data_IF_430492408007
#
_entry.id   IF_430492408007
#
_cell.length_a   1.000
_cell.length_b   1.000
_cell.length_c   1.000
_cell.angle_alpha   90.00
_cell.angle_beta   90.00
_cell.angle_gamma   90.00
#
_symmetry.space_group_name_H-M   'P 1'
#
loop_
_entity.id
_entity.type
_entity.pdbx_description
1 polymer ?
#
# COMPACT_ATOMS: atom_id res chain seq x y z
N UNK A 1 42.04 21.04 -17.92
CA UNK A 1 42.86 21.49 -17.09
C UNK A 1 41.78 22.29 -15.86
N UNK A 2 41.50 21.37 -14.83
CA UNK A 2 41.59 21.74 -14.06
C UNK A 2 41.52 20.48 -12.71
N UNK A 3 42.23 20.17 -12.02
CA UNK A 3 42.39 19.30 -11.24
C UNK A 3 41.99 19.35 -9.57
N UNK A 4 41.05 18.51 -9.47
CA UNK A 4 40.55 18.16 -7.70
C UNK A 4 41.60 17.80 -6.92
N UNK A 5 42.00 17.88 -6.27
CA UNK A 5 43.05 17.80 -4.94
C UNK A 5 41.78 17.09 -3.97
N UNK A 6 42.40 15.79 -3.87
CA UNK A 6 41.89 14.92 -2.96
C UNK A 6 42.16 15.76 -1.10
N UNK A 7 41.34 15.11 -0.22
CA UNK A 7 41.51 15.32 1.74
C UNK A 7 42.41 13.85 1.70
N UNK A 8 43.55 14.42 2.45
CA UNK A 8 43.89 13.79 3.73
C UNK A 8 44.07 14.28 4.88
N UNK A 9 43.74 13.46 5.89
CA UNK A 9 44.38 12.99 7.64
C UNK A 9 43.43 12.53 8.22
N UNK A 10 44.29 11.47 9.02
CA UNK A 10 44.13 10.26 9.70
C UNK A 10 43.57 10.92 11.27
N UNK A 11 42.65 9.96 12.07
CA UNK A 11 43.00 9.28 13.57
C UNK A 11 41.61 9.06 14.04
N UNK A 12 41.75 7.84 14.07
CA UNK A 12 41.56 6.59 15.32
C UNK A 12 40.83 6.59 16.30
N UNK A 13 40.58 5.74 16.60
CA UNK A 13 40.13 5.12 18.02
C UNK A 13 39.36 5.47 19.19
N UNK A 14 38.81 4.93 19.38
CA UNK A 14 38.46 3.95 21.12
C UNK A 14 37.19 2.87 20.72
N UNK A 15 37.40 2.27 21.91
CA UNK A 15 36.44 0.88 21.78
C UNK A 15 36.46 1.20 23.37
N UNK A 16 35.02 1.20 23.92
CA UNK A 16 34.84 0.97 25.30
C UNK A 16 33.93 -0.59 25.24
N UNK A 17 34.46 -1.36 26.02
CA UNK A 17 33.99 -2.48 26.75
C UNK A 17 33.34 -1.84 28.21
N UNK A 18 32.08 -2.57 28.33
CA UNK A 18 30.97 -2.69 29.26
C UNK A 18 31.12 -4.32 29.58
N UNK A 19 31.62 -4.44 30.88
CA UNK A 19 30.97 -5.53 31.45
C UNK A 19 29.85 -5.85 32.41
N UNK A 20 29.04 -6.87 32.60
CA UNK A 20 28.25 -7.59 33.22
C UNK A 20 28.88 -8.08 34.60
N UNK A 21 27.87 -7.84 35.85
CA UNK A 21 27.75 -8.40 36.44
C UNK A 21 26.58 -9.18 36.82
N UNK A 22 26.99 -10.92 37.28
CA UNK A 22 25.71 -11.95 37.58
C UNK A 22 25.66 -12.02 38.59
N UNK A 23 23.90 -12.03 39.16
CA UNK A 23 23.75 -12.40 40.51
C UNK A 23 23.03 -13.08 40.55
N UNK A 24 23.25 -14.16 40.67
CA UNK A 24 22.58 -15.78 41.72
C UNK A 24 22.11 -16.03 42.15
N UNK A 25 20.70 -16.34 42.70
CA UNK A 25 20.10 -16.22 43.79
C UNK A 25 19.65 -17.94 43.98
N UNK A 26 20.38 -18.94 44.54
CA UNK A 26 19.81 -20.28 44.99
C UNK A 26 19.38 -20.55 46.26
N UNK A 27 18.03 -21.02 46.41
CA UNK A 27 17.94 -21.11 47.66
C UNK A 27 17.04 -22.43 47.17
N UNK A 28 17.02 -23.66 47.95
CA UNK A 28 16.51 -25.04 48.38
C UNK A 28 15.07 -24.92 49.29
N UNK A 29 13.98 -25.62 49.60
CA UNK A 29 13.03 -25.75 50.31
C UNK A 29 13.28 -26.61 51.24
N UNK A 30 12.43 -26.53 52.57
CA UNK A 30 12.14 -27.44 54.06
C UNK A 30 11.32 -27.13 54.62
N UNK A 31 10.93 -27.91 55.80
CA UNK A 31 9.29 -28.43 54.88
C UNK A 31 8.25 -27.81 56.91
N UNK A 32 6.92 -28.48 56.50
CA UNK A 32 6.19 -28.78 57.29
C UNK A 32 4.90 -27.85 57.22
N UNK A 33 3.43 -28.11 57.14
CA UNK A 33 3.07 -29.86 58.30
C UNK A 33 1.49 -29.97 58.15
N UNK A 34 1.02 -31.28 58.60
CA UNK A 34 -0.03 -32.15 58.26
C UNK A 34 -1.41 -31.33 58.56
N UNK A 35 -2.25 -31.66 58.23
CA UNK A 35 -3.85 -31.80 58.42
C UNK A 35 -4.52 -33.18 57.63
N UNK A 36 -5.21 -33.89 58.17
CA UNK A 36 -5.78 -34.91 57.92
C UNK A 36 -7.34 -34.77 57.79
N UNK A 37 -8.20 -34.89 57.05
CA UNK A 37 -9.92 -35.04 57.09
C UNK A 37 -10.07 -35.82 56.02
N UNK A 38 -11.53 -36.58 56.26
CA UNK A 38 -12.04 -37.32 55.52
C UNK A 38 -12.56 -36.87 54.43
N UNK A 39 -12.92 -37.82 53.71
CA UNK A 39 -14.10 -38.10 52.53
C UNK A 39 -14.29 -37.93 50.97
N UNK A 40 -14.49 -38.49 49.89
CA UNK A 40 -15.17 -39.76 49.93
C UNK A 40 -14.91 -39.81 47.95
N UNK A 41 -14.40 -41.65 48.00
CA UNK A 41 -14.01 -42.00 46.77
C UNK A 41 -15.84 -41.84 45.70
N UNK A 42 -15.06 -40.56 45.09
CA UNK A 42 -16.48 -40.80 43.53
C UNK A 42 -15.23 -40.94 42.82
N UNK A 43 -15.77 -42.15 41.91
CA UNK A 43 -14.70 -42.68 40.79
C UNK A 43 -15.30 -41.44 39.62
N UNK A 44 -15.10 -40.58 39.39
CA UNK A 44 -15.51 -40.11 37.93
C UNK A 44 -14.15 -40.20 37.32
N UNK A 45 -15.16 -41.23 35.55
CA UNK A 45 -14.09 -41.51 34.62
C UNK A 45 -14.11 -40.22 34.35
N UNK A 46 -12.70 -39.18 34.09
CA UNK A 46 -12.06 -38.68 33.03
C UNK A 46 -12.53 -39.56 31.40
N UNK A 47 -13.43 -39.06 31.00
CA UNK A 47 -13.92 -38.77 29.58
C UNK A 47 -12.93 -37.75 29.21
N UNK A 48 -11.32 -37.64 28.92
CA UNK A 48 -10.50 -37.32 27.91
C UNK A 48 -11.04 -37.65 26.89
N UNK A 49 -12.31 -37.21 26.43
CA UNK A 49 -12.08 -36.66 24.86
C UNK A 49 -12.01 -35.92 24.61
N UNK A 50 -10.45 -35.63 24.37
CA UNK A 50 -9.36 -34.79 23.48
C UNK A 50 -9.79 -35.24 22.15
N UNK A 51 -11.11 -34.11 21.89
CA UNK A 51 -11.18 -34.45 20.38
C UNK A 51 -9.85 -33.17 19.62
N UNK A 52 -9.13 -33.70 19.17
CA UNK A 52 -7.91 -33.18 18.84
C UNK A 52 -8.75 -32.11 18.07
N UNK A 53 -8.76 -30.83 18.20
CA UNK A 53 -9.67 -29.70 17.41
C UNK A 53 -8.63 -29.52 16.12
N UNK A 54 -9.21 -29.97 14.86
CA UNK A 54 -8.76 -29.56 13.68
C UNK A 54 -7.59 -28.22 13.98
N UNK A 55 -6.39 -28.11 13.23
CA UNK A 55 -6.19 -26.85 12.97
C UNK A 55 -6.94 -25.60 12.19
N UNK A 56 -7.07 -24.59 12.60
CA UNK A 56 -8.04 -23.79 11.43
C UNK A 56 -7.17 -23.36 10.64
N UNK A 57 -7.28 -23.50 9.30
CA UNK A 57 -7.17 -23.00 8.09
C UNK A 57 -6.49 -21.56 8.17
N UNK A 58 -5.36 -21.43 7.49
CA UNK A 58 -5.21 -20.13 6.66
C UNK A 58 -4.89 -20.41 4.94
N UNK A 59 -5.62 -19.33 4.46
CA UNK A 59 -5.90 -18.95 2.87
C UNK A 59 -4.87 -18.65 2.34
N UNK A 60 -4.31 -18.48 1.44
CA UNK A 60 -3.29 -18.00 0.64
C UNK A 60 -4.12 -17.38 -0.85
N UNK A 61 -4.69 -16.04 -0.86
CA UNK A 61 -5.16 -15.76 -1.98
C UNK A 61 -3.86 -14.65 -2.93
N UNK A 62 -3.47 -15.33 -3.81
CA UNK A 62 -2.26 -14.78 -4.21
C UNK A 62 -1.03 -15.49 -4.68
N UNK A 63 0.26 -14.71 -4.96
CA UNK A 63 1.50 -15.07 -4.55
C UNK A 63 2.50 -14.38 -3.32
N UNK A 64 3.46 -15.14 -3.18
CA UNK A 64 4.74 -14.66 -1.67
C UNK A 64 5.93 -14.54 -3.11
N UNK A 65 6.09 -13.86 -3.00
CA UNK A 65 7.71 -13.45 -3.68
C UNK A 65 9.17 -13.20 -2.39
N UNK A 66 8.43 -13.12 -1.41
CA UNK A 66 9.41 -12.53 -0.48
C UNK A 66 9.55 -13.12 0.63
N UNK A 67 8.56 -13.18 1.25
CA UNK A 67 8.11 -13.74 2.64
C UNK A 67 7.73 -15.22 2.73
N UNK A 68 7.70 -16.08 2.25
CA UNK A 68 7.32 -17.43 1.96
C UNK A 68 7.80 -18.30 3.26
N UNK A 69 8.98 -18.37 3.70
CA UNK A 69 9.50 -18.52 5.08
C UNK A 69 8.95 -18.25 6.55
N UNK A 70 8.27 -17.31 6.37
CA UNK A 70 6.99 -16.58 7.30
C UNK A 70 6.03 -17.27 7.09
N UNK A 71 5.26 -17.22 5.65
CA UNK A 71 3.98 -17.82 5.88
C UNK A 71 3.67 -19.29 6.02
N UNK A 72 4.95 -20.36 5.91
CA UNK A 72 5.07 -21.69 5.94
C UNK A 72 5.56 -21.76 7.68
N UNK A 73 6.14 -21.01 8.52
CA UNK A 73 6.06 -20.46 9.63
C UNK A 73 4.88 -20.79 10.57
N UNK A 74 3.33 -20.50 9.81
CA UNK A 74 2.11 -20.59 10.34
C UNK A 74 1.48 -21.46 10.23
N UNK A 75 2.08 -22.75 9.54
CA UNK A 75 1.99 -24.27 9.81
C UNK A 75 1.79 -24.74 11.33
N UNK A 76 2.99 -24.30 11.77
CA UNK A 76 2.86 -24.73 13.31
C UNK A 76 1.19 -24.44 14.27
N UNK A 77 0.54 -23.21 13.91
CA UNK A 77 -0.39 -23.38 13.87
C UNK A 77 -1.71 -23.01 13.47
N UNK A 78 -2.15 -23.45 12.01
CA UNK A 78 -2.72 -23.59 11.10
C UNK A 78 -2.30 -24.63 9.84
N UNK A 79 -3.44 -25.03 9.35
CA UNK A 79 -3.16 -25.81 8.22
C UNK A 79 -3.40 -24.75 6.82
N UNK A 80 -2.22 -24.82 6.27
CA UNK A 80 -1.95 -23.54 5.09
C UNK A 80 -3.08 -24.28 4.05
N UNK A 81 -3.40 -22.56 2.99
CA UNK A 81 -4.06 -23.71 2.56
C UNK A 81 -4.10 -23.09 0.92
N UNK A 82 -3.85 -23.21 -0.19
CA UNK A 82 -4.72 -22.34 -1.66
C UNK A 82 -5.63 -22.98 -2.17
N UNK A 83 -6.43 -21.74 -2.86
CA UNK A 83 -7.80 -22.26 -3.73
C UNK A 83 -6.88 -22.83 -4.92
N UNK A 84 -7.86 -23.96 -5.47
CA UNK A 84 -7.45 -25.03 -6.85
C UNK A 84 -8.33 -24.26 -7.79
N UNK A 85 -9.07 -23.32 -7.62
CA UNK A 85 -9.97 -21.96 -8.84
C UNK A 85 -8.83 -21.12 -9.30
N UNK A 86 -9.08 -21.30 -10.54
CA UNK A 86 -8.48 -19.88 -11.77
C UNK A 86 -9.25 -18.96 -11.77
N UNK A 87 -10.35 -18.61 -11.49
CA UNK A 87 -11.12 -17.59 -12.03
C UNK A 87 -12.54 -17.53 -11.09
N UNK A 88 -13.37 -16.35 -11.19
CA UNK A 88 -13.92 -16.59 -10.48
C UNK A 88 -15.30 -17.13 -9.24
N UNK A 89 -15.53 -17.93 -11.06
CA UNK A 89 -17.05 -18.77 -11.29
C UNK A 89 -16.36 -20.29 -10.44
N UNK A 90 -15.10 -20.24 -10.59
CA UNK A 90 -14.62 -21.30 -9.53
C UNK A 90 -14.15 -21.11 -8.54
N UNK A 91 -14.45 -20.06 -8.26
CA UNK A 91 -13.29 -19.94 -6.56
C UNK A 91 -15.07 -19.93 -5.84
N UNK A 92 -16.05 -19.23 -6.35
CA UNK A 92 -17.43 -19.38 -5.93
C UNK A 92 -17.57 -20.84 -5.75
N UNK A 93 -17.71 -21.59 -6.70
CA UNK A 93 -17.73 -22.48 -6.19
C UNK A 93 -17.36 -23.58 -5.41
N UNK A 94 -15.65 -23.51 -5.05
CA UNK A 94 -15.35 -24.14 -4.44
C UNK A 94 -15.35 -23.38 -3.29
N UNK A 95 -15.69 -22.34 -2.48
CA UNK A 95 -16.24 -21.63 -1.54
C UNK A 95 -17.57 -22.40 -1.12
N UNK A 96 -18.43 -22.93 -2.12
CA UNK A 96 -19.99 -23.77 -1.55
C UNK A 96 -19.42 -25.05 -1.32
N UNK A 97 -18.14 -25.52 -2.11
CA UNK A 97 -17.88 -26.94 -1.62
C UNK A 97 -17.82 -27.68 -0.70
N UNK A 98 -17.03 -27.10 0.63
CA UNK A 98 -17.49 -26.75 2.01
C UNK A 98 -15.42 -27.20 1.56
N UNK A 99 -15.03 -27.35 1.04
CA UNK A 99 -13.56 -27.32 0.62
C UNK A 99 -12.35 -26.27 1.58
N UNK A 100 -12.61 -25.07 1.50
CA UNK A 100 -12.58 -24.06 2.37
C UNK A 100 -13.38 -24.05 3.82
N UNK A 101 -13.95 -25.01 4.41
CA UNK A 101 -14.32 -25.00 5.43
C UNK A 101 -13.17 -24.76 6.33
N UNK A 102 -13.48 -24.26 7.45
CA UNK A 102 -12.36 -24.43 8.58
C UNK A 102 -11.36 -22.80 8.11
N UNK A 103 -11.64 -22.42 6.70
CA UNK A 103 -10.55 -20.92 6.95
C UNK A 103 -11.40 -20.03 7.95
N UNK A 104 -10.15 -19.22 8.82
CA UNK A 104 -10.34 -18.49 9.61
C UNK A 104 -9.82 -16.89 9.25
N UNK A 105 -8.76 -17.10 8.71
CA UNK A 105 -7.96 -16.11 8.02
C UNK A 105 -7.79 -16.21 6.89
N UNK A 106 -7.56 -15.44 5.50
CA UNK A 106 -7.31 -15.02 4.38
C UNK A 106 -6.21 -13.93 4.19
N UNK A 107 -4.81 -14.34 3.95
CA UNK A 107 -3.95 -13.73 3.45
C UNK A 107 -4.54 -13.16 1.92
N UNK A 108 -4.60 -11.80 1.21
CA UNK A 108 -4.85 -11.48 -0.12
C UNK A 108 -3.85 -10.83 -0.60
N UNK A 109 -3.13 -10.26 -1.85
CA UNK A 109 -2.34 -9.90 -2.72
C UNK A 109 -3.59 -8.78 -3.62
N UNK A 110 -3.30 -8.06 -4.47
CA UNK A 110 -4.33 -7.41 -5.44
C UNK A 110 -4.74 -7.92 -6.74
N UNK A 111 -3.33 -9.03 -6.76
CA UNK A 111 -3.54 -9.60 -7.88
C UNK A 111 -4.58 -10.79 -7.88
N UNK A 112 -4.74 -11.38 -6.63
CA UNK A 112 -5.78 -12.26 -6.38
C UNK A 112 -7.22 -11.63 -7.11
N UNK A 113 -7.59 -10.79 -7.30
CA UNK A 113 -8.38 -10.53 -8.39
C UNK A 113 -8.81 -11.15 -9.38
N UNK A 114 -8.01 -11.71 -9.99
CA UNK A 114 -7.95 -12.51 -11.41
C UNK A 114 -8.22 -14.00 -10.66
N UNK A 115 -8.35 -14.26 -9.88
CA UNK A 115 -8.94 -15.89 -9.67
C UNK A 115 -10.21 -14.94 -9.04
N UNK A 116 -10.47 -14.04 -7.77
CA UNK A 116 -11.39 -14.38 -6.92
C UNK A 116 -12.85 -13.35 -7.33
N UNK A 117 -12.50 -12.29 -8.77
CA UNK A 117 -12.79 -11.17 -8.83
C UNK A 117 -12.89 -9.89 -7.59
N UNK A 118 -13.59 -9.08 -7.50
CA UNK A 118 -13.90 -8.56 -6.58
C UNK A 118 -14.18 -8.84 -5.41
N UNK A 119 -13.73 -8.61 -4.01
CA UNK A 119 -14.06 -9.01 -2.68
C UNK A 119 -15.43 -8.30 -2.52
N UNK A 120 -16.87 -7.91 -3.41
CA UNK A 120 -17.87 -7.38 -2.69
C UNK A 120 -18.99 -8.48 -2.82
N UNK A 121 -20.14 -7.91 -2.32
CA UNK A 121 -21.33 -8.54 -1.71
C UNK A 121 -21.35 -10.11 -1.78
N UNK A 122 -21.40 -10.60 -3.26
CA UNK A 122 -21.54 -11.44 -3.26
C UNK A 122 -20.39 -12.62 -2.88
N UNK A 123 -19.28 -12.23 -3.15
CA UNK A 123 -18.17 -13.36 -2.88
C UNK A 123 -17.95 -13.56 -1.17
N UNK A 124 -18.64 -12.36 -0.49
CA UNK A 124 -18.17 -12.11 0.89
C UNK A 124 -19.66 -13.09 1.81
N UNK A 125 -20.71 -13.40 0.62
CA UNK A 125 -21.65 -13.83 1.30
C UNK A 125 -21.49 -15.44 0.91
N UNK A 126 -20.41 -15.98 -0.25
CA UNK A 126 -20.59 -17.12 -0.66
C UNK A 126 -19.10 -17.79 0.05
N UNK A 127 -17.92 -16.85 0.87
CA UNK A 127 -17.14 -17.39 1.82
C UNK A 127 -17.55 -18.72 3.10
N UNK A 128 -16.51 -19.14 3.46
CA UNK A 128 -17.55 -19.90 4.33
C UNK A 128 -17.41 -19.55 5.81
N UNK A 129 -18.33 -19.88 6.30
CA UNK A 129 -18.75 -19.17 7.64
C UNK A 129 -17.58 -19.10 8.95
N UNK A 130 -16.89 -19.74 8.85
CA UNK A 130 -15.30 -19.99 9.39
C UNK A 130 -14.56 -18.34 9.12
N UNK A 131 -14.51 -18.08 8.17
CA UNK A 131 -13.90 -16.94 7.46
C UNK A 131 -14.11 -16.00 8.46
N UNK A 132 -13.19 -14.93 9.26
CA UNK A 132 -13.58 -14.15 10.11
C UNK A 132 -12.51 -12.94 9.72
N UNK A 133 -11.42 -12.85 9.10
CA UNK A 133 -10.03 -12.20 8.63
C UNK A 133 -10.01 -12.26 7.30
N UNK A 134 -9.68 -10.59 6.84
CA UNK A 134 -9.11 -10.74 6.10
C UNK A 134 -7.53 -9.80 5.63
N UNK A 135 -6.55 -10.39 5.86
CA UNK A 135 -4.98 -8.96 5.82
C UNK A 135 -5.09 -9.33 4.14
N UNK A 136 -5.18 -8.03 3.82
CA UNK A 136 -5.22 -7.96 2.55
C UNK A 136 -3.61 -6.90 2.27
N UNK A 137 -2.83 -7.25 1.43
CA UNK A 137 -1.03 -7.18 1.10
C UNK A 137 -1.52 -5.85 0.18
N UNK A 138 -1.31 -4.48 1.04
CA UNK A 138 -1.48 -3.67 0.09
C UNK A 138 -2.36 -1.84 0.85
N UNK A 139 -1.74 -0.80 0.25
CA UNK A 139 -2.18 0.26 1.30
C UNK A 139 -3.80 0.72 0.89
N UNK A 140 -4.00 0.56 -0.53
CA UNK A 140 -5.46 0.98 -1.16
C UNK A 140 -5.72 -0.71 -1.19
N UNK A 141 -7.28 -0.69 -0.93
CA UNK A 141 -8.18 -1.82 -0.42
C UNK A 141 -9.78 -2.07 -1.61
N UNK A 142 -9.34 -1.04 -2.30
CA UNK A 142 -10.71 -0.81 -3.43
C UNK A 142 -11.60 -1.67 -3.87
N UNK A 143 -10.65 -2.75 -3.83
CA UNK A 143 -11.15 -3.89 -4.34
C UNK A 143 -12.10 -5.15 -3.65
N UNK A 144 -12.22 -4.10 -2.24
CA UNK A 144 -12.74 -5.14 -0.75
C UNK A 144 -13.85 -3.90 -0.71
N UNK A 145 -15.08 -4.73 -0.32
CA UNK A 145 -16.37 -4.47 0.18
C UNK A 145 -16.32 -4.32 1.46
N UNK A 146 -15.68 -3.65 2.40
CA UNK A 146 -15.49 -3.53 3.86
C UNK A 146 -16.69 -3.58 4.32
N UNK A 147 -18.16 -2.93 3.91
CA UNK A 147 -19.53 -2.23 4.43
C UNK A 147 -19.92 -4.13 4.28
N UNK A 148 -19.75 -4.61 3.59
CA UNK A 148 -20.17 -6.41 3.14
C UNK A 148 -19.80 -7.14 4.02
N UNK A 149 -18.12 -7.01 4.43
CA UNK A 149 -17.26 -7.84 5.30
C UNK A 149 -17.69 -7.62 6.71
N UNK A 150 -18.32 -6.21 6.98
CA UNK A 150 -18.81 -5.74 8.33
C UNK A 150 -20.03 -6.51 8.86
N UNK A 151 -20.85 -6.26 7.75
CA UNK A 151 -22.15 -7.01 8.09
C UNK A 151 -22.26 -8.82 7.89
N UNK A 152 -21.19 -9.46 7.67
CA UNK A 152 -20.98 -11.12 7.88
C UNK A 152 -20.20 -11.08 9.02
N UNK A 153 -19.63 -10.47 9.61
CA UNK A 153 -18.56 -10.25 10.88
C UNK A 153 -17.43 -10.82 10.30
N UNK A 154 -16.97 -10.08 9.32
CA UNK A 154 -15.33 -10.32 8.77
C UNK A 154 -14.54 -9.01 8.97
N UNK A 155 -13.24 -8.81 9.85
CA UNK A 155 -12.57 -7.84 9.53
C UNK A 155 -11.41 -8.34 8.66
N UNK A 156 -11.00 -6.39 8.15
CA UNK A 156 -10.11 -6.38 7.22
C UNK A 156 -9.05 -5.50 7.65
N UNK A 157 -7.86 -6.07 6.85
CA UNK A 157 -6.72 -5.11 7.77
C UNK A 157 -6.38 -4.61 6.21
N UNK A 158 -5.35 -3.83 6.35
CA UNK A 158 -4.66 -3.18 4.71
C UNK A 158 -3.13 -3.34 5.21
N UNK A 159 -2.02 -2.47 4.49
CA UNK A 159 -0.90 -1.99 4.80
C UNK A 159 -0.65 -0.25 4.63
N UNK A 160 -0.90 0.83 5.47
CA UNK A 160 -1.02 2.06 5.36
C UNK A 160 0.27 2.80 5.49
N UNK A 161 1.23 2.44 6.17
CA UNK A 161 2.27 3.49 6.01
C UNK A 161 3.62 2.79 5.28
N UNK A 162 4.33 1.55 5.48
CA UNK A 162 5.18 0.66 5.05
C UNK A 162 4.91 1.17 3.50
N UNK A 163 4.08 1.55 2.62
CA UNK A 163 4.29 2.24 1.24
C UNK A 163 4.82 3.79 0.73
N UNK A 164 4.75 4.50 2.24
CA UNK A 164 4.86 5.97 2.07
C UNK A 164 5.94 5.95 1.24
N UNK A 165 7.23 5.58 1.55
CA UNK A 165 8.62 6.14 0.84
C UNK A 165 8.73 5.66 -0.60
N UNK A 166 8.69 4.33 -0.93
CA UNK A 166 8.66 3.82 -2.12
C UNK A 166 7.75 4.77 -3.29
N UNK A 167 6.22 4.64 -2.83
CA UNK A 167 5.47 5.43 -3.69
C UNK A 167 5.61 6.90 -3.87
N UNK A 168 6.33 7.70 -2.71
CA UNK A 168 6.95 9.03 -2.78
C UNK A 168 8.59 9.39 -3.86
N UNK A 169 8.75 7.99 -3.59
CA UNK A 169 9.93 8.28 -4.44
C UNK A 169 9.87 8.33 -6.42
N UNK A 170 8.45 7.34 -6.08
CA UNK A 170 8.31 7.16 -8.17
C UNK A 170 7.60 8.68 -8.22
N UNK A 171 6.66 8.66 -7.21
CA UNK A 171 5.98 10.16 -7.59
C UNK A 171 7.21 11.22 -8.15
N UNK A 172 8.05 11.43 -6.92
CA UNK A 172 8.99 12.41 -7.34
C UNK A 172 9.74 12.48 -8.63
N UNK A 173 10.27 11.07 -9.25
CA UNK A 173 10.91 10.51 -10.38
C UNK A 173 9.97 11.15 -11.65
N UNK A 174 8.33 10.63 -11.58
CA UNK A 174 7.57 11.19 -12.18
C UNK A 174 7.64 12.80 -12.76
N UNK A 175 7.12 13.53 -11.13
CA UNK A 175 7.60 14.91 -11.18
C UNK A 175 8.66 15.88 -11.94
N UNK A 176 9.82 14.97 -11.83
CA UNK A 176 11.17 15.09 -12.74
C UNK A 176 11.35 14.66 -14.00
N UNK A 177 10.61 13.42 -14.15
CA UNK A 177 10.60 13.40 -15.76
C UNK A 177 9.57 13.90 -16.66
N UNK A 178 8.27 14.59 -15.69
CA UNK A 178 7.39 15.39 -17.03
C UNK A 178 7.99 16.43 -17.10
N UNK A 179 8.54 17.54 -15.98
CA UNK A 179 9.14 18.29 -15.98
C UNK A 179 10.03 18.98 -17.11
N UNK A 180 11.08 17.57 -17.48
CA UNK A 180 12.23 17.43 -18.39
C UNK A 180 11.87 16.92 -20.06
N UNK A 181 10.76 16.12 -20.06
CA UNK A 181 10.23 15.17 -21.00
C UNK A 181 11.35 14.66 -21.18
N UNK A 182 11.72 13.20 -20.07
CA UNK A 182 12.56 12.29 -20.10
C UNK A 182 12.17 11.06 -21.05
N UNK A 183 11.07 10.72 -20.82
CA UNK A 183 10.31 9.97 -21.64
C UNK A 183 10.75 9.43 -22.98
N UNK A 184 10.88 10.64 -23.99
CA UNK A 184 10.84 10.92 -25.19
C UNK A 184 12.13 10.73 -25.60
N UNK A 185 12.93 11.21 -24.44
CA UNK A 185 14.70 11.84 -25.10
C UNK A 185 15.17 10.64 -24.41
N UNK A 186 14.94 9.84 -23.59
CA UNK A 186 15.20 8.56 -23.24
C UNK A 186 15.47 7.28 -24.67
N UNK A 187 13.92 6.89 -25.03
CA UNK A 187 13.30 6.81 -25.93
C UNK A 187 13.99 7.37 -27.08
N UNK A 188 14.54 8.30 -27.59
CA UNK A 188 15.52 8.90 -28.72
C UNK A 188 16.68 7.93 -28.99
N UNK A 189 17.44 8.31 -27.42
CA UNK A 189 18.91 7.73 -27.52
C UNK A 189 18.88 6.31 -27.41
N UNK A 190 17.41 5.40 -26.94
CA UNK A 190 18.42 3.92 -27.62
C UNK A 190 17.77 4.18 -29.10
N UNK A 191 17.13 4.98 -29.46
CA UNK A 191 17.09 4.40 -31.00
C UNK A 191 17.96 5.11 -31.60
N UNK A 192 19.01 5.27 -31.06
CA UNK A 192 20.55 6.05 -31.79
C UNK A 192 20.32 7.35 -32.07
N UNK A 193 19.43 8.10 -31.99
CA UNK A 193 18.55 10.13 -32.35
C UNK A 193 19.47 10.63 -31.29
N UNK A 194 19.77 10.28 -30.16
CA UNK A 194 20.33 11.46 -29.53
C UNK A 194 19.58 11.85 -28.73
N UNK A 195 19.50 13.30 -28.86
CA UNK A 195 18.00 14.11 -28.91
C UNK A 195 16.85 14.00 -29.54
N UNK A 196 17.13 13.20 -30.91
CA UNK A 196 15.58 13.39 -31.69
C UNK A 196 15.69 14.29 -32.62
N UNK A 197 14.92 14.29 -33.44
CA UNK A 197 15.07 15.19 -34.92
C UNK A 197 12.95 15.20 -34.85
N UNK A 198 12.58 16.80 -34.49
CA UNK A 198 13.46 17.56 -33.92
C UNK A 198 13.80 16.86 -32.54
N UNK A 199 14.83 17.78 -32.19
CA UNK A 199 14.65 17.67 -30.81
C UNK A 199 13.95 18.44 -29.49
N UNK A 200 13.50 17.69 -28.77
CA UNK A 200 12.28 17.84 -27.28
C UNK A 200 12.15 19.29 -27.49
N UNK A 201 11.49 19.57 -26.68
CA UNK A 201 10.98 20.82 -25.95
C UNK A 201 11.76 21.42 -24.56
N UNK A 202 12.63 22.52 -24.74
CA UNK A 202 13.28 22.96 -23.51
C UNK A 202 12.24 22.41 -22.21
N UNK A 203 13.19 21.72 -21.20
CA UNK A 203 12.11 21.13 -20.07
C UNK A 203 12.16 22.91 -19.15
N UNK A 204 11.62 22.10 -17.75
CA UNK A 204 11.64 23.43 -17.00
C UNK A 204 12.42 22.46 -15.60
N UNK A 205 12.34 23.59 -14.55
CA UNK A 205 13.23 23.53 -13.20
C UNK A 205 11.85 23.52 -12.17
N UNK A 206 12.58 22.50 -11.20
CA UNK A 206 11.26 22.35 -9.93
C UNK A 206 10.94 23.83 -9.39
N UNK A 207 12.56 24.08 -9.17
CA UNK A 207 12.46 25.54 -8.19
C UNK A 207 12.03 26.45 -8.33
N UNK A 208 11.19 27.14 -6.96
CA UNK A 208 10.22 28.08 -7.04
C UNK A 208 8.67 27.75 -7.43
N UNK A 209 8.88 26.53 -8.02
CA UNK A 209 7.32 26.31 -8.80
C UNK A 209 6.30 25.45 -7.10
N UNK A 210 5.01 25.83 -7.59
CA UNK A 210 4.35 25.30 -6.45
C UNK A 210 3.39 24.16 -6.75
N UNK A 211 4.04 22.83 -6.01
CA UNK A 211 3.26 21.87 -6.01
C UNK A 211 2.08 21.22 -5.20
N UNK A 212 1.02 21.25 -5.74
CA UNK A 212 -0.69 20.87 -5.07
C UNK A 212 -0.53 19.45 -4.81
N UNK A 213 -0.97 18.92 -3.54
CA UNK A 213 -1.26 17.55 -3.16
C UNK A 213 -2.71 17.54 -2.69
N UNK A 214 -2.95 16.71 -3.35
CA UNK A 214 -4.81 16.24 -3.74
C UNK A 214 -4.41 15.24 -2.54
N UNK A 215 -5.26 14.79 -1.51
CA UNK A 215 -4.95 14.26 -0.14
C UNK A 215 -3.66 13.58 0.26
N UNK A 216 -3.19 14.57 1.14
CA UNK A 216 -1.81 14.89 2.13
C UNK A 216 -2.32 13.64 2.79
N UNK A 217 -1.53 12.48 3.05
CA UNK A 217 -1.53 11.23 3.87
C UNK A 217 -0.51 11.12 4.15
N UNK A 218 -0.02 9.71 4.53
CA UNK A 218 1.58 9.36 4.66
C UNK A 218 2.20 9.66 3.07
N UNK A 219 1.68 8.92 2.01
CA UNK A 219 2.56 9.47 0.74
C UNK A 219 2.87 10.76 0.42
N UNK A 220 1.99 11.82 0.77
CA UNK A 220 1.70 13.00 0.85
C UNK A 220 2.67 13.79 1.52
N UNK A 221 2.70 13.78 2.50
CA UNK A 221 3.48 14.11 3.52
C UNK A 221 4.91 13.99 2.85
N UNK A 222 5.39 12.65 3.09
CA UNK A 222 6.94 12.09 2.45
C UNK A 222 6.91 12.75 0.73
N UNK A 223 5.90 12.43 0.25
CA UNK A 223 6.78 13.65 -0.97
C UNK A 223 7.04 15.03 -1.28
N UNK A 224 5.98 15.72 -0.36
CA UNK A 224 6.02 16.92 0.18
C UNK A 224 7.74 17.31 0.48
N UNK A 225 8.15 16.54 1.83
CA UNK A 225 9.61 16.73 2.26
C UNK A 225 10.63 16.28 0.99
N UNK A 226 10.30 15.37 0.35
CA UNK A 226 11.19 15.15 -0.90
C UNK A 226 11.13 16.36 -1.94
N UNK A 227 10.03 16.62 -2.16
CA UNK A 227 9.97 18.06 -3.24
C UNK A 227 10.28 19.65 -2.85
N UNK A 228 10.04 19.96 -1.25
CA UNK A 228 10.80 20.82 -0.89
C UNK A 228 12.96 20.86 -0.85
N UNK A 229 13.07 20.02 -1.36
CA UNK A 229 14.58 19.74 -1.35
C UNK A 229 14.78 20.06 -2.78
N UNK A 230 13.68 19.98 -3.57
CA UNK A 230 13.95 20.23 -5.31
C UNK A 230 13.69 21.82 -5.41
N UNK A 231 13.28 22.82 -4.11
CA UNK A 231 13.10 24.31 -3.65
C UNK A 231 11.60 24.21 -4.58
N UNK A 232 10.76 23.07 -4.40
CA UNK A 232 9.33 23.71 -4.35
C UNK A 232 8.60 24.03 -3.58
N UNK A 233 7.67 24.94 -3.72
CA UNK A 233 6.45 25.37 -2.63
C UNK A 233 5.04 24.23 -2.39
N UNK A 234 4.98 24.01 -1.49
CA UNK A 234 3.84 22.64 -1.55
C UNK A 234 2.20 23.53 -0.86
N UNK A 235 1.28 23.06 -1.18
CA UNK A 235 0.39 23.32 -0.67
C UNK A 235 -0.37 22.00 -1.19
N UNK A 236 -1.42 22.14 0.00
CA UNK A 236 -2.17 20.78 -0.11
C UNK A 236 -4.03 21.24 0.58
N UNK A 237 -4.70 20.07 -0.30
CA UNK A 237 -6.22 20.21 -0.33
C UNK A 237 -6.16 18.60 0.83
N UNK A 238 -7.03 18.94 1.42
CA UNK A 238 -8.04 17.64 2.07
C UNK A 238 -9.45 17.84 2.60
N UNK A 239 -10.30 16.81 2.88
CA UNK A 239 -11.71 17.20 2.69
C UNK A 239 -11.52 17.47 5.01
N UNK A 240 -10.30 17.34 5.61
CA UNK A 240 -10.13 18.25 6.83
C UNK A 240 -8.71 18.52 6.51
N UNK A 241 -8.41 19.98 7.09
CA UNK A 241 -6.92 20.22 7.44
C UNK A 241 -6.47 19.54 7.95
N UNK A 242 -4.83 19.41 8.29
CA UNK A 242 -4.07 18.64 9.24
C UNK A 242 -4.04 19.34 9.79
N UNK A 243 -3.52 18.58 11.24
CA UNK A 243 -2.46 19.58 12.20
C UNK A 243 -1.17 20.40 12.08
N UNK A 244 -0.78 21.16 12.52
CA UNK A 244 0.46 22.18 12.43
C UNK A 244 1.83 20.84 11.88
N UNK A 245 1.39 20.25 12.87
CA UNK A 245 2.50 19.09 12.84
C UNK A 245 2.57 18.28 11.86
N UNK A 246 1.57 17.13 11.44
CA UNK A 246 1.33 16.93 10.19
C UNK A 246 1.52 17.57 9.24
N UNK A 247 1.26 18.77 8.96
CA UNK A 247 1.44 19.27 8.02
C UNK A 247 2.51 19.91 7.23
N UNK A 248 3.41 19.85 8.39
CA UNK A 248 4.57 20.20 8.51
C UNK A 248 5.34 21.70 7.91
N UNK A 249 4.48 22.46 7.86
CA UNK A 249 4.74 23.47 7.08
C UNK A 249 4.39 23.95 5.55
N UNK A 250 3.64 22.48 4.89
CA UNK A 250 2.58 23.38 3.89
C UNK A 250 1.11 23.82 4.22
N UNK A 251 0.91 24.42 3.03
CA UNK A 251 -0.53 25.54 3.29
C UNK A 251 -1.71 24.52 2.96
N UNK A 252 -2.04 24.48 3.96
CA UNK A 252 -4.10 23.92 3.49
C UNK A 252 -4.87 25.01 2.52
N UNK A 253 -5.38 24.75 1.52
CA UNK A 253 -6.00 25.41 0.65
C UNK A 253 -7.07 25.07 0.47
N UNK A 254 -8.51 25.85 -0.32
CA UNK A 254 -9.68 25.08 -0.86
C UNK A 254 -9.44 24.70 -2.09
N UNK A 255 -9.91 23.06 -2.56
CA UNK A 255 -9.73 22.46 -3.59
C UNK A 255 -9.87 23.45 -5.01
N UNK A 256 -10.35 24.45 -5.13
CA UNK A 256 -10.19 25.16 -6.13
C UNK A 256 -9.18 25.84 -6.04
N UNK A 257 -8.73 26.66 -5.03
CA UNK A 257 -7.43 27.43 -5.16
C UNK A 257 -6.01 26.04 -5.33
N UNK A 258 -6.05 24.54 -5.09
CA UNK A 258 -5.46 23.84 -5.65
C UNK A 258 -4.86 23.79 -6.67
N UNK A 259 -6.43 23.80 -7.39
CA UNK A 259 -5.94 23.69 -9.38
C UNK A 259 -5.30 24.64 -9.54
N UNK A 260 -6.48 26.15 -9.34
CA UNK A 260 -5.76 27.46 -9.46
C UNK A 260 -4.45 27.63 -9.42
N UNK A 261 -3.68 27.52 -8.24
CA UNK A 261 -2.41 27.63 -7.83
C UNK A 261 -1.50 26.94 -8.18
N UNK A 262 -1.50 25.74 -8.42
CA UNK A 262 -0.58 24.52 -8.69
C UNK A 262 0.18 24.79 -10.37
N UNK A 263 1.70 24.51 -10.39
CA UNK A 263 2.46 24.63 -11.46
C UNK A 263 2.03 22.58 -12.07
N UNK A 264 2.31 21.93 -11.08
CA UNK A 264 2.09 20.70 -10.67
C UNK A 264 1.08 20.19 -9.68
N UNK A 265 0.22 18.80 -10.10
CA UNK A 265 -0.52 18.41 -9.05
C UNK A 265 -0.57 17.40 -9.24
N UNK A 266 -0.30 15.85 -7.67
CA UNK A 266 -0.15 15.04 -7.39
C UNK A 266 -1.32 14.95 -6.55
N UNK A 267 -2.02 13.75 -7.32
CA UNK A 267 -2.98 12.74 -6.88
C UNK A 267 -2.84 11.61 -5.72
N UNK A 268 -2.75 11.99 -4.61
CA UNK A 268 -2.74 10.74 -3.41
C UNK A 268 -4.21 10.80 -2.41
N UNK A 269 -5.52 9.95 -3.14
CA UNK A 269 -6.89 9.81 -2.59
C UNK A 269 -6.92 8.95 -2.69
N UNK A 270 -7.25 7.67 -1.60
CA UNK A 270 -8.34 6.47 -1.74
C UNK A 270 -9.12 6.45 -2.99
N UNK A 271 -9.08 5.61 -3.59
CA UNK A 271 -10.80 5.20 -4.83
C UNK A 271 -11.84 5.09 -4.09
N UNK A 272 -12.63 5.57 -4.28
CA UNK A 272 -14.17 5.34 -3.41
C UNK A 272 -15.15 6.32 -4.24
N UNK A 273 -16.60 5.94 -4.18
CA UNK A 273 -17.36 7.05 -5.10
C UNK A 273 -17.20 8.08 -5.15
N UNK A 274 -16.97 8.55 -4.00
CA UNK A 274 -16.68 10.27 -4.03
C UNK A 274 -15.32 10.70 -4.58
N UNK A 275 -14.58 10.26 -5.20
CA UNK A 275 -13.37 10.45 -4.93
C UNK A 275 -13.23 9.76 -6.59
N UNK A 276 -13.81 8.85 -7.12
CA UNK A 276 -13.77 8.66 -9.02
C UNK A 276 -14.33 9.68 -9.78
N UNK A 277 -13.40 9.87 -10.33
CA UNK A 277 -13.45 10.47 -11.45
C UNK A 277 -13.47 12.33 -10.65
N UNK A 278 -13.16 12.41 -9.62
CA UNK A 278 -12.82 14.11 -8.63
C UNK A 278 -11.98 15.03 -10.33
N UNK A 279 -10.78 14.31 -10.34
CA UNK A 279 -10.21 15.22 -11.71
C UNK A 279 -10.82 14.71 -12.88
N UNK A 280 -11.48 15.89 -13.36
CA UNK A 280 -12.38 15.53 -14.82
C UNK A 280 -12.41 17.19 -15.73
N UNK A 281 -12.68 16.94 -17.04
CA UNK A 281 -13.08 18.11 -17.91
C UNK A 281 -12.64 19.33 -17.25
N UNK A 282 -13.60 19.54 -16.03
CA UNK A 282 -14.06 20.50 -15.31
C UNK A 282 -12.64 21.53 -14.46
N UNK A 283 -12.43 20.21 -13.63
CA UNK A 283 -11.49 20.61 -13.03
C UNK A 283 -10.10 20.43 -13.73
N UNK A 284 -9.89 20.53 -15.10
CA UNK A 284 -8.65 20.64 -15.95
C UNK A 284 -8.90 21.91 -15.91
N UNK A 285 -10.13 22.61 -16.64
CA UNK A 285 -10.79 23.61 -16.76
C UNK A 285 -9.91 24.55 -15.72
N UNK A 286 -9.88 24.40 -14.52
CA UNK A 286 -9.62 25.36 -13.38
C UNK A 286 -7.75 25.54 -13.26
N UNK A 287 -7.02 24.67 -13.79
CA UNK A 287 -5.68 23.97 -13.52
C UNK A 287 -5.00 25.68 -13.99
N UNK A 288 -4.10 25.49 -13.78
CA UNK A 288 -2.97 26.28 -14.76
C UNK A 288 -2.62 26.33 -16.22
N UNK A 289 -2.84 26.59 -17.34
CA UNK A 289 -2.59 26.28 -18.85
C UNK A 289 -1.05 25.84 -18.25
N UNK A 290 -0.46 24.99 -19.14
CA UNK A 290 0.64 24.52 -18.99
C UNK A 290 1.05 23.19 -17.85
N UNK A 291 -0.13 22.99 -17.24
CA UNK A 291 -0.40 22.07 -15.90
C UNK A 291 0.56 21.11 -15.72
N UNK A 292 1.25 20.36 -15.20
CA UNK A 292 1.62 19.33 -14.98
C UNK A 292 1.11 18.18 -13.84
N UNK A 293 0.22 16.88 -14.25
CA UNK A 293 -0.29 16.07 -13.61
C UNK A 293 0.44 14.89 -13.03
N UNK A 294 0.31 14.44 -12.00
CA UNK A 294 1.01 13.16 -11.49
C UNK A 294 -0.42 12.66 -10.41
N UNK A 295 -0.08 10.58 -10.90
CA UNK A 295 -1.13 10.61 -10.39
C UNK A 295 -0.06 9.42 -9.92
N UNK A 296 -0.12 8.80 -8.75
CA UNK A 296 0.58 7.33 -7.95
C UNK A 296 -0.60 6.82 -7.00
N UNK A 297 -1.49 7.19 -6.75
CA UNK A 297 -2.53 6.57 -5.73
C UNK A 297 -3.40 5.42 -6.37
N UNK A 298 -4.42 5.83 -7.50
CA UNK A 298 -5.67 5.10 -8.48
C UNK A 298 -5.64 5.58 -9.62
N UNK A 299 -5.76 5.22 -10.41
CA UNK A 299 -5.81 5.95 -12.32
C UNK A 299 -7.79 6.18 -12.31
N UNK A 300 -8.24 5.58 -11.38
CA UNK A 300 -9.92 5.98 -12.08
C UNK A 300 -10.00 6.71 -10.72
N UNK A 301 -9.40 7.73 -9.62
CA UNK A 301 -9.44 8.75 -9.50
C UNK A 301 -9.52 10.27 -10.46
N UNK A 302 -9.19 9.95 -11.35
CA UNK A 302 -8.99 10.92 -13.16
C UNK A 302 -9.85 10.11 -14.17
N UNK A 303 -10.67 10.83 -14.73
CA UNK A 303 -10.90 10.40 -16.00
C UNK A 303 -9.74 10.46 -17.31
N UNK A 304 -9.82 9.07 -17.83
CA UNK A 304 -8.66 9.51 -18.69
C UNK A 304 -8.59 10.03 -19.59
N UNK A 305 -9.84 10.37 -20.28
CA UNK A 305 -10.19 10.52 -21.65
C UNK A 305 -10.75 12.16 -21.60
N UNK A 306 -11.04 12.31 -20.55
CA UNK A 306 -10.89 14.02 -20.32
C UNK A 306 -8.88 14.60 -19.94
N UNK A 307 -8.01 13.43 -19.00
CA UNK A 307 -7.00 14.01 -19.28
C UNK A 307 -6.01 13.95 -20.96
N UNK A 308 -6.85 12.75 -21.54
CA UNK A 308 -6.05 13.12 -23.07
C UNK A 308 -6.35 14.38 -23.72
N UNK A 309 -8.13 14.58 -23.59
CA UNK A 309 -8.50 15.99 -24.58
C UNK A 309 -7.43 17.27 -23.68
N UNK A 310 -7.33 17.03 -22.43
CA UNK A 310 -6.71 18.03 -21.73
C UNK A 310 -4.94 18.56 -22.65
N UNK A 311 -4.24 17.40 -22.37
CA UNK A 311 -3.61 17.12 -23.02
C UNK A 311 -3.19 17.68 -24.49
N UNK A 312 -4.14 16.84 -25.29
CA UNK A 312 -4.18 17.07 -27.13
C UNK A 312 -4.65 18.46 -27.40
N UNK A 313 -5.25 19.27 -26.42
CA UNK A 313 -5.56 21.10 -26.40
C UNK A 313 -4.41 21.67 -25.69
N UNK A 314 -3.39 21.09 -25.37
CA UNK A 314 -1.99 21.71 -24.98
C UNK A 314 -2.58 22.65 -23.36
N UNK A 315 -3.60 22.37 -22.92
CA UNK A 315 -3.70 23.18 -21.41
C UNK A 315 -3.39 22.29 -20.30
N UNK A 316 -3.21 20.58 -20.59
CA UNK A 316 -1.98 19.65 -19.57
C UNK A 316 -0.95 19.64 -20.49
N UNK A 317 0.43 20.32 -19.78
CA UNK A 317 1.19 20.01 -20.36
C UNK A 317 2.29 18.73 -20.65
N UNK A 318 2.04 17.98 -19.54
CA UNK A 318 2.49 16.72 -19.42
C UNK A 318 1.74 15.80 -18.14
N UNK A 319 1.88 14.47 -18.30
CA UNK A 319 1.65 13.28 -17.48
C UNK A 319 2.06 12.91 -16.83
N UNK A 320 2.28 11.93 -15.21
CA UNK A 320 3.11 11.18 -15.14
C UNK A 320 2.39 10.39 -14.12
N UNK A 321 1.97 8.73 -14.57
CA UNK A 321 1.25 8.30 -14.26
C UNK A 321 1.84 7.08 -14.39
N UNK A 322 2.09 6.46 -13.08
CA UNK A 322 1.53 5.01 -12.46
C UNK A 322 0.59 4.07 -12.39
N UNK A 323 -0.70 4.37 -12.73
CA UNK A 323 -2.19 4.19 -12.09
C UNK A 323 -2.85 4.44 -13.63
N UNK A 324 -3.90 3.58 -13.13
CA UNK A 324 -4.13 3.83 -14.84
C UNK A 324 -6.26 3.50 -14.68
N UNK A 325 -7.19 3.82 -15.35
CA UNK A 325 -8.56 3.42 -15.09
C UNK A 325 -9.09 2.14 -15.03
N UNK A 326 -8.37 1.76 -16.36
CA UNK A 326 -8.88 0.05 -16.28
C UNK A 326 -7.39 -1.36 -16.70
N UNK A 327 -6.47 -0.61 -15.33
CA UNK A 327 -5.51 -1.79 -15.13
C UNK A 327 -5.94 -2.65 -15.53
N UNK A 328 -5.08 -3.57 -16.12
CA UNK A 328 -3.81 -3.22 -17.28
C UNK A 328 -3.87 -2.38 -17.90
N UNK A 329 -4.85 -2.42 -18.61
CA UNK A 329 -4.85 -1.90 -20.05
C UNK A 329 -4.89 -0.13 -19.54
N UNK A 330 -4.31 0.61 -20.54
CA UNK A 330 -3.55 2.15 -20.60
C UNK A 330 -4.31 2.80 -21.85
N UNK A 331 -5.21 3.69 -21.39
CA UNK A 331 -5.80 4.56 -22.65
C UNK A 331 -5.10 4.83 -23.94
N UNK A 332 -5.46 4.61 -25.06
CA UNK A 332 -4.82 4.31 -26.18
C UNK A 332 -3.81 5.87 -26.21
N UNK A 333 -4.32 7.18 -26.34
CA UNK A 333 -4.19 8.20 -26.28
C UNK A 333 -2.73 8.83 -25.41
N UNK A 334 -3.19 8.32 -23.94
CA UNK A 334 -1.76 7.91 -23.16
C UNK A 334 -0.67 7.78 -23.59
N UNK A 335 -0.84 6.32 -24.44
CA UNK A 335 0.58 5.60 -24.40
C UNK A 335 1.26 6.46 -26.04
N UNK A 336 0.11 6.97 -26.65
CA UNK A 336 0.83 7.40 -27.81
C UNK A 336 1.24 9.22 -27.64
N UNK A 337 1.04 9.38 -26.35
CA UNK A 337 0.98 11.13 -26.34
C UNK A 337 2.56 11.19 -25.76
N UNK A 338 3.93 11.46 -26.39
CA UNK A 338 5.08 12.15 -25.85
C UNK A 338 5.42 12.74 -24.91
N UNK A 339 4.17 13.28 -24.29
CA UNK A 339 4.39 14.05 -23.34
C UNK A 339 3.96 13.85 -22.02
N UNK A 340 3.85 12.33 -21.70
CA UNK A 340 3.20 11.35 -20.70
C UNK A 340 4.04 10.42 -20.58
N UNK A 341 4.77 10.30 -19.28
CA UNK A 341 5.77 9.40 -18.98
C UNK A 341 4.67 8.53 -18.07
N UNK A 342 5.00 7.37 -18.11
CA UNK A 342 4.02 6.07 -18.14
C UNK A 342 4.82 5.14 -16.90
N UNK A 343 4.68 4.64 -16.29
CA UNK A 343 5.25 3.55 -15.55
C UNK A 343 4.10 2.32 -15.12
N UNK A 344 4.11 0.85 -15.10
CA UNK A 344 3.27 0.22 -14.91
C UNK A 344 3.05 -0.24 -12.97
N UNK A 345 2.17 0.58 -12.54
CA UNK A 345 1.98 0.49 -11.30
C UNK A 345 3.35 0.16 -10.36
N UNK A 346 4.66 0.88 -10.13
CA UNK A 346 5.47 0.65 -9.59
C UNK A 346 5.92 1.26 -8.39
N UNK A 347 5.11 2.23 -7.80
CA UNK A 347 4.92 2.52 -6.71
C UNK A 347 5.50 1.87 -5.59
N UNK A 348 5.41 0.92 -5.46
CA UNK A 348 5.95 0.10 -4.14
C UNK A 348 6.95 -1.35 -5.01
N UNK A 349 7.13 -1.23 -6.17
CA UNK A 349 7.90 -2.51 -6.70
C UNK A 349 9.71 -2.96 -6.38
N UNK A 350 9.94 -2.33 -5.04
CA UNK A 350 11.37 -2.65 -4.46
C UNK A 350 11.02 -3.79 -3.41
N UNK A 351 12.24 -4.70 -3.69
CA UNK A 351 12.29 -5.76 -2.78
C UNK A 351 12.24 -5.44 -1.14
N UNK A 352 12.66 -4.69 -0.65
CA UNK A 352 12.41 -4.12 0.57
C UNK A 352 11.18 -3.35 1.19
N UNK A 353 10.26 -2.44 0.17
CA UNK A 353 9.04 -2.72 0.31
C UNK A 353 7.84 -3.93 0.51
N UNK A 354 7.99 -4.78 -0.61
CA UNK A 354 7.53 -5.90 -1.20
C UNK A 354 8.01 -6.65 0.27
N UNK A 355 8.43 -6.96 0.49
CA UNK A 355 9.12 -8.00 1.55
C UNK A 355 8.72 -7.55 2.99
N UNK A 356 8.48 -6.13 3.34
CA UNK A 356 8.02 -5.64 4.61
C UNK A 356 6.60 -5.92 4.48
N UNK A 357 5.82 -5.60 3.42
CA UNK A 357 4.12 -5.30 3.38
C UNK A 357 3.77 -6.60 3.43
N UNK A 358 4.34 -7.96 2.93
CA UNK A 358 3.90 -9.44 2.90
C UNK A 358 4.68 -9.75 4.15
N UNK A 359 5.54 -9.73 4.66
CA UNK A 359 5.82 -9.82 6.08
C UNK A 359 4.73 -9.32 7.29
N UNK A 360 4.14 -8.31 7.21
CA UNK A 360 3.20 -7.24 8.01
C UNK A 360 1.85 -7.79 7.85
N UNK A 361 1.31 -8.22 6.57
CA UNK A 361 0.32 -9.36 5.91
C UNK A 361 0.34 -10.35 6.64
N UNK A 362 0.90 -11.07 6.76
CA UNK A 362 1.46 -12.34 7.15
C UNK A 362 0.77 -12.05 8.88
N UNK A 363 2.27 -11.23 9.49
CA UNK A 363 1.80 -10.69 10.50
C UNK A 363 0.56 -10.57 11.42
N UNK A 364 -0.55 -10.01 10.32
CA UNK A 364 -1.86 -9.99 10.39
C UNK A 364 -2.73 -11.53 10.52
N UNK A 365 -2.15 -12.13 9.46
CA UNK A 365 -3.01 -13.30 9.66
C UNK A 365 -2.73 -14.35 11.05
N UNK A 366 -0.94 -14.31 11.35
CA UNK A 366 -0.66 -14.69 12.57
C UNK A 366 -1.79 -14.26 13.38
N UNK A 367 -2.06 -12.56 13.61
CA UNK A 367 -2.40 -12.60 15.09
C UNK A 367 -4.34 -12.59 14.53
N UNK A 368 -4.78 -12.83 13.80
CA UNK A 368 -6.19 -13.49 13.80
C UNK A 368 -6.45 -14.86 13.95
N UNK A 369 -5.07 -15.73 13.58
CA UNK A 369 -5.74 -17.30 14.28
C UNK A 369 -5.04 -17.19 15.57
N UNK A 370 -3.98 -16.90 16.46
CA UNK A 370 -3.57 -16.71 18.15
C UNK A 370 -4.73 -15.94 18.68
N UNK A 371 -4.94 -14.58 18.76
CA UNK A 371 -5.67 -13.30 18.86
C UNK A 371 -6.72 -13.46 18.51
N UNK A 372 -7.46 -14.03 17.47
CA UNK A 372 -8.48 -13.49 17.22
C UNK A 372 -8.63 -11.78 17.14
N UNK A 373 -7.68 -11.00 16.29
CA UNK A 373 -7.62 -9.83 16.16
C UNK A 373 -6.62 -9.22 14.88
N UNK A 374 -6.52 -8.23 14.19
CA UNK A 374 -5.69 -7.82 13.49
C UNK A 374 -4.69 -6.68 13.79
N UNK A 375 -3.67 -6.65 13.40
CA UNK A 375 -2.85 -5.32 13.97
C UNK A 375 -2.93 -3.83 13.08
N UNK A 376 -3.53 -3.82 11.96
CA UNK A 376 -3.97 -3.00 11.35
C UNK A 376 -5.15 -2.70 11.09
N UNK A 377 -6.41 -2.90 11.16
CA UNK A 377 -8.08 -2.90 11.46
C UNK A 377 -7.68 -1.69 10.32
N UNK A 378 -8.90 -1.40 9.08
CA UNK A 378 -9.01 -0.73 8.12
C UNK A 378 -9.83 0.50 8.93
N UNK A 379 -9.41 1.73 8.34
CA UNK A 379 -10.36 2.74 8.88
C UNK A 379 -12.11 2.79 9.40
N UNK A 380 -12.80 2.30 8.52
CA UNK A 380 -14.18 2.12 8.52
C UNK A 380 -14.70 0.94 9.65
N UNK A 381 -13.55 0.71 9.69
CA UNK A 381 -13.99 -0.23 11.38
C UNK A 381 -13.05 -0.45 12.58
N UNK A 382 -12.88 0.83 12.74
CA UNK A 382 -11.96 1.04 13.70
C UNK A 382 -12.30 1.18 14.87
N UNK A 383 -13.84 0.81 15.31
CA UNK A 383 -14.53 0.59 16.70
C UNK A 383 -14.74 -0.90 16.77
N UNK A 384 -14.04 -2.12 15.85
CA UNK A 384 -14.68 -2.97 15.78
C UNK A 384 -13.05 -4.37 16.43
N UNK A 385 -11.54 -3.03 16.41
CA UNK A 385 -10.70 -3.73 16.89
C UNK A 385 -10.82 -4.56 17.90
#
# INVERSE_FOLDING_TARGET
MYSFRLFSRINTSSAIRLSRPNLSFSCTPRPSASASAFAPRFNVKFLHASSKMSKPKALLLGNLDHAKKTWEALSDIAELVTPQAKNRAEFIEECKSGKLDGVVAAYRTFGSVQITGLVDEELVNVFPESLKFIAHNGAGYDQVDVHACTTRGIKVSNVPTLVDDATADVNMFLIIGTLRGFNTSMQALREGKWRGNPAPPLGHDPEGKTLGILGMGGIGRNLKKKAEVFGMKVIYHNRKQLSDELAGGAKYVTFDELLSTSDVISLNLPLNKNTRHIISGPEFAKMKPGVIVVNTARGAVMDEAALVAALDSGHVWSAGLDVYEDEPAVHPGLVANPHVMLVPHMGTWTVETQTAMEEFTIGNVRAALEKGRLNSIVPEQADLQ
#
